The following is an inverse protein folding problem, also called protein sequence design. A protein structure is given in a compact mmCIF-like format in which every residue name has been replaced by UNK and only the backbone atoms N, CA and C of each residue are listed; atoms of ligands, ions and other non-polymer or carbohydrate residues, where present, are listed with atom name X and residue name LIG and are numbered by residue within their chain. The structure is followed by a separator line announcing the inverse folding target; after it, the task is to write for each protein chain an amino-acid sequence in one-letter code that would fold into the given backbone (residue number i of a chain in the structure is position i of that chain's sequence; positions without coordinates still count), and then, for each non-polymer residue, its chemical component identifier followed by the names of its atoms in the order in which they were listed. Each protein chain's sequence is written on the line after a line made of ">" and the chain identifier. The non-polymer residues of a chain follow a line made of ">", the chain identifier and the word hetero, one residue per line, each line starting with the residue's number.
data_IF_386283710857
#
_entry.id   IF_386283710857
#
_cell.length_a   1.000
_cell.length_b   1.000
_cell.length_c   1.000
_cell.angle_alpha   90.00
_cell.angle_beta   90.00
_cell.angle_gamma   90.00
#
_symmetry.space_group_name_H-M   'P 1'
#
loop_
_entity.id
_entity.type
_entity.pdbx_description
1 polymer ?
#
# COMPACT_ATOMS: atom_id res chain seq x y z
N UNK A 1 -21.36 -5.71 20.93
CA UNK A 1 -19.73 -5.45 19.58
C UNK A 1 -19.31 -4.32 20.24
N UNK A 2 -17.99 -4.62 20.89
CA UNK A 2 -17.32 -3.30 20.91
C UNK A 2 -16.00 -2.86 20.36
N UNK A 3 -15.54 -1.89 19.28
CA UNK A 3 -14.32 -1.52 18.64
C UNK A 3 -13.49 -1.14 20.04
N UNK A 4 -12.48 -2.22 19.97
CA UNK A 4 -11.02 -1.52 21.90
C UNK A 4 -10.23 -1.29 21.08
N UNK A 5 -10.04 -1.05 20.07
CA UNK A 5 -8.73 -0.31 19.58
C UNK A 5 -9.16 0.04 18.07
N UNK A 6 -7.65 1.09 17.14
CA UNK A 6 -7.90 1.35 16.13
C UNK A 6 -6.34 1.95 15.47
N UNK A 7 -5.78 1.17 14.79
CA UNK A 7 -4.17 1.44 14.15
C UNK A 7 -4.12 1.56 12.66
N UNK A 8 -3.49 2.29 12.44
CA UNK A 8 -3.04 2.43 10.73
C UNK A 8 -1.66 2.01 10.75
N UNK A 9 -1.07 1.51 9.66
CA UNK A 9 0.60 1.33 9.07
C UNK A 9 0.35 1.39 8.08
N UNK A 10 1.24 2.77 7.30
CA UNK A 10 1.85 3.16 5.92
C UNK A 10 3.13 2.60 5.51
N UNK A 11 3.78 1.99 4.37
CA UNK A 11 5.05 2.46 3.86
C UNK A 11 5.52 3.89 4.65
N UNK A 12 7.28 3.16 4.68
CA UNK A 12 7.97 4.88 5.39
C UNK A 12 7.87 5.97 3.84
N UNK A 13 7.94 5.62 2.99
CA UNK A 13 8.27 6.32 1.76
C UNK A 13 6.85 7.31 1.11
N UNK A 14 7.03 8.37 1.15
CA UNK A 14 5.79 9.36 1.41
C UNK A 14 5.94 10.65 0.29
N UNK A 15 5.26 10.28 -1.24
CA UNK A 15 5.41 10.79 -2.17
C UNK A 15 4.63 11.73 -1.94
N UNK A 16 4.87 13.61 -2.77
CA UNK A 16 3.82 14.21 -2.74
C UNK A 16 3.41 14.05 -4.38
N UNK A 17 2.14 15.08 -4.43
CA UNK A 17 0.93 14.85 -5.58
C UNK A 17 2.22 15.24 -7.10
N UNK A 18 2.55 16.06 -6.83
CA UNK A 18 4.13 16.96 -7.98
C UNK A 18 5.06 15.58 -8.34
N UNK A 19 5.57 15.10 -7.51
CA UNK A 19 6.49 13.62 -7.40
C UNK A 19 6.03 13.06 -8.09
N UNK A 20 4.38 12.43 -7.75
CA UNK A 20 4.24 11.65 -8.49
C UNK A 20 3.61 11.68 -10.16
N UNK A 21 3.59 13.25 -10.63
CA UNK A 21 3.48 13.49 -11.82
C UNK A 21 4.50 13.36 -12.50
N UNK A 22 5.47 13.98 -12.19
CA UNK A 22 7.21 13.85 -12.64
C UNK A 22 7.14 12.83 -12.82
N UNK A 23 7.64 11.59 -12.12
CA UNK A 23 7.75 10.26 -12.21
C UNK A 23 7.06 9.75 -13.43
N UNK A 24 5.89 10.20 -13.24
CA UNK A 24 4.57 9.50 -14.48
C UNK A 24 4.87 9.44 -15.80
N UNK A 25 5.21 11.40 -15.95
CA UNK A 25 6.08 11.76 -17.36
C UNK A 25 7.30 11.69 -17.79
N UNK A 26 7.64 10.96 -17.02
CA UNK A 26 9.96 11.01 -16.76
C UNK A 26 9.33 9.80 -17.02
N UNK A 27 8.26 8.54 -16.96
CA UNK A 27 8.44 6.93 -17.13
C UNK A 27 7.82 7.05 -18.37
N UNK A 28 8.03 5.76 -18.81
CA UNK A 28 6.98 5.23 -20.30
C UNK A 28 5.51 5.32 -20.11
N UNK A 29 4.72 5.29 -18.99
CA UNK A 29 3.14 5.90 -18.70
C UNK A 29 2.32 6.08 -19.50
N UNK A 30 3.20 7.61 -19.82
CA UNK A 30 2.16 7.99 -20.63
C UNK A 30 2.43 8.08 -22.49
N UNK A 31 3.42 7.37 -22.88
CA UNK A 31 3.42 6.37 -24.15
C UNK A 31 2.67 5.60 -24.42
N UNK A 32 1.85 4.79 -23.48
CA UNK A 32 0.75 3.93 -23.77
C UNK A 32 -0.56 4.42 -23.45
N UNK A 33 -0.27 5.83 -23.37
CA UNK A 33 -1.77 6.48 -22.83
C UNK A 33 -2.49 7.01 -24.67
N UNK A 34 -3.83 7.40 -24.58
CA UNK A 34 -4.25 8.45 -25.46
C UNK A 34 -3.98 9.88 -25.08
N UNK A 35 -3.90 10.55 -25.83
CA UNK A 35 -3.40 12.39 -25.61
C UNK A 35 -4.07 12.68 -24.80
N UNK A 36 -5.64 12.47 -25.02
CA UNK A 36 -6.51 13.24 -24.17
C UNK A 36 -6.04 12.38 -22.60
N UNK A 37 -6.09 10.89 -22.63
CA UNK A 37 -6.18 10.55 -21.33
C UNK A 37 -5.06 11.15 -20.20
N UNK A 38 -3.87 11.19 -21.22
CA UNK A 38 -1.92 11.73 -20.21
C UNK A 38 -2.81 13.18 -19.72
N UNK A 39 -3.16 14.21 -20.76
CA UNK A 39 -3.71 15.91 -20.08
C UNK A 39 -5.03 15.34 -18.82
N UNK A 40 -5.80 14.45 -18.87
CA UNK A 40 -6.18 14.27 -17.57
C UNK A 40 -5.56 14.01 -16.52
N UNK A 41 -4.65 13.14 -17.12
CA UNK A 41 -4.04 12.73 -15.50
C UNK A 41 -3.01 13.47 -15.50
N UNK A 42 -2.67 14.39 -15.54
CA UNK A 42 -1.49 15.71 -15.72
C UNK A 42 -2.62 16.57 -14.66
N UNK A 43 -3.41 16.87 -15.72
CA UNK A 43 -4.87 17.62 -14.99
C UNK A 43 -4.95 17.30 -12.80
N UNK A 44 -5.44 15.72 -13.11
CA UNK A 44 -5.91 14.91 -12.22
C UNK A 44 -4.64 15.24 -10.67
N UNK A 45 -3.63 15.57 -11.42
CA UNK A 45 -2.16 15.24 -10.22
C UNK A 45 -1.59 17.05 -10.49
N UNK A 46 -1.72 18.03 -11.02
CA UNK A 46 -1.53 19.20 -10.96
C UNK A 46 -2.44 20.23 -10.66
N UNK A 47 -3.98 20.16 -10.65
CA UNK A 47 -4.72 21.00 -10.48
C UNK A 47 -4.88 21.32 -8.92
N UNK A 48 -4.31 20.78 -8.31
CA UNK A 48 -4.64 21.02 -6.62
C UNK A 48 -6.29 20.97 -6.22
N UNK A 49 -6.95 20.58 -6.89
CA UNK A 49 -7.99 19.98 -6.16
C UNK A 49 -8.73 18.81 -6.25
N UNK A 50 -7.30 17.59 -6.46
CA UNK A 50 -7.37 16.13 -5.88
C UNK A 50 -7.66 15.80 -4.77
N UNK A 51 -7.02 16.84 -4.10
CA UNK A 51 -7.53 16.49 -2.05
C UNK A 51 -6.73 15.84 -1.97
N UNK A 52 -5.73 15.16 -2.67
CA UNK A 52 -4.30 14.34 -2.19
C UNK A 52 -3.21 15.21 -1.95
N UNK A 53 -2.63 15.66 -1.19
CA UNK A 53 -1.35 15.96 -0.87
C UNK A 53 -0.36 14.81 -1.09
N UNK A 54 -0.60 13.90 -0.32
CA UNK A 54 1.05 12.78 -0.44
C UNK A 54 -0.29 11.25 -0.05
N UNK A 55 1.26 10.55 -0.93
CA UNK A 55 0.77 9.27 -0.94
C UNK A 55 1.82 8.41 -0.07
N UNK A 56 1.67 7.19 0.31
CA UNK A 56 2.87 6.41 0.81
C UNK A 56 2.59 5.26 -0.03
N UNK A 57 4.14 4.80 -0.43
CA UNK A 57 3.88 3.71 -1.92
C UNK A 57 5.30 2.64 -1.06
N UNK A 58 4.96 1.57 -0.49
CA UNK A 58 5.78 0.63 -0.97
C UNK A 58 7.21 0.17 -1.86
N UNK A 59 7.25 1.83 -2.59
CA UNK A 59 8.20 1.75 -3.35
C UNK A 59 9.48 2.42 -3.28
N UNK A 60 10.85 2.34 -3.67
CA UNK A 60 11.88 3.18 -3.60
C UNK A 60 11.68 4.38 -4.27
N UNK A 61 11.09 4.52 -5.46
CA UNK A 61 10.83 5.04 -6.60
C UNK A 61 9.43 4.78 -7.48
N UNK A 62 8.98 5.77 -7.54
CA UNK A 62 7.48 5.53 -8.25
C UNK A 62 7.48 4.92 -9.99
N UNK A 63 9.15 5.72 -10.53
CA UNK A 63 9.57 5.04 -12.12
C UNK A 63 9.72 3.55 -11.91
N UNK A 64 9.95 2.56 -10.93
CA UNK A 64 10.38 1.24 -11.16
C UNK A 64 8.93 0.57 -11.36
N UNK A 65 8.10 1.17 -11.19
CA UNK A 65 6.13 0.07 -11.12
C UNK A 65 5.94 0.18 -12.73
N UNK A 66 6.33 1.21 -13.63
CA UNK A 66 5.84 1.28 -14.98
C UNK A 66 5.95 0.24 -15.97
N UNK A 67 7.35 -0.96 -15.72
CA UNK A 67 7.65 -1.96 -16.32
C UNK A 67 7.22 -3.25 -15.52
N UNK A 68 6.65 -3.16 -14.58
CA UNK A 68 6.28 -4.45 -13.50
C UNK A 68 5.19 -5.24 -14.24
N UNK A 69 5.72 -6.33 -14.56
CA UNK A 69 4.57 -7.27 -14.66
C UNK A 69 3.86 -7.65 -13.47
N UNK A 70 2.99 -8.82 -13.51
CA UNK A 70 1.87 -9.72 -12.50
C UNK A 70 2.80 -10.14 -11.62
N UNK A 71 4.28 -10.75 -11.88
CA UNK A 71 5.33 -11.62 -11.31
C UNK A 71 5.97 -10.79 -10.28
N UNK A 72 6.35 -9.46 -10.79
CA UNK A 72 7.27 -8.30 -10.19
C UNK A 72 6.35 -7.69 -8.88
N UNK A 73 5.26 -7.65 -9.34
CA UNK A 73 3.90 -6.58 -8.55
C UNK A 73 3.47 -7.60 -7.23
N UNK A 74 3.84 -8.55 -7.45
CA UNK A 74 3.30 -10.04 -6.66
C UNK A 74 4.43 -9.89 -5.44
N UNK A 75 5.14 -10.10 -6.24
CA UNK A 75 7.02 -10.23 -5.69
C UNK A 75 6.76 -8.85 -3.97
N UNK A 76 6.43 -7.97 -4.90
CA UNK A 76 6.69 -6.82 -4.04
C UNK A 76 5.49 -6.49 -3.35
N UNK A 77 4.12 -7.09 -3.03
CA UNK A 77 3.48 -7.84 -2.58
C UNK A 77 3.47 -8.71 -1.39
N UNK A 78 4.56 -9.58 -1.43
CA UNK A 78 4.56 -10.91 -0.99
C UNK A 78 5.95 -10.11 0.27
N UNK A 79 6.60 -9.11 -0.31
CA UNK A 79 7.65 -8.44 0.67
C UNK A 79 7.01 -7.42 1.68
N UNK A 80 5.57 -6.87 1.19
CA UNK A 80 4.89 -5.52 1.84
C UNK A 80 4.07 -6.06 2.33
N UNK A 81 2.85 -6.63 2.50
CA UNK A 81 1.55 -6.82 2.85
C UNK A 81 1.36 -7.37 4.52
N UNK A 82 2.49 -8.52 4.25
CA UNK A 82 2.68 -9.06 6.16
C UNK A 82 2.99 -7.98 6.85
N UNK A 83 4.61 -7.53 6.39
CA UNK A 83 5.23 -6.71 7.68
C UNK A 83 3.95 -5.55 8.22
N UNK A 84 3.30 -4.80 6.71
CA UNK A 84 2.38 -4.12 7.20
C UNK A 84 1.03 -4.10 7.66
N UNK A 85 0.75 -5.38 7.41
CA UNK A 85 -0.53 -5.68 8.45
C UNK A 85 -0.23 -5.69 9.56
N UNK A 86 1.33 -6.69 9.73
CA UNK A 86 1.59 -6.74 11.44
C UNK A 86 1.94 -5.92 12.20
N UNK A 87 2.61 -4.51 11.62
CA UNK A 87 2.77 -3.30 12.22
C UNK A 87 1.49 -2.76 12.83
N UNK A 88 0.01 -2.63 11.93
CA UNK A 88 -1.06 -1.97 12.50
C UNK A 88 -1.80 -3.05 13.68
N UNK A 89 -1.01 -4.18 13.39
CA UNK A 89 -2.00 -5.25 14.11
C UNK A 89 -1.39 -5.22 15.74
N UNK A 90 0.23 -5.01 15.77
CA UNK A 90 1.10 -4.75 17.19
C UNK A 90 0.15 -3.80 17.87
N UNK A 91 0.11 -2.43 17.24
CA UNK A 91 0.03 -0.99 17.56
C UNK A 91 -1.36 -1.26 18.16
N UNK A 92 -2.16 -2.19 17.51
CA UNK A 92 -3.54 -2.14 17.70
C UNK A 92 -3.74 -3.08 18.73
N UNK A 93 -2.81 -3.92 19.21
CA UNK A 93 -3.04 -4.81 20.07
C UNK A 93 -2.94 -4.21 21.49
N UNK A 94 -1.52 -3.34 21.51
CA UNK A 94 -0.79 -2.55 22.55
C UNK A 94 -1.57 -1.93 22.87
N UNK A 95 -3.11 -1.11 22.57
CA UNK A 95 -3.46 0.26 22.46
C UNK A 95 -4.92 -0.33 23.16
N UNK A 96 -5.41 -1.70 23.01
CA UNK A 96 -6.25 -2.39 23.68
C UNK A 96 -5.87 -3.19 25.15
N UNK A 97 -4.61 -2.82 25.20
CA UNK A 97 -3.53 -3.98 26.66
C UNK A 97 -3.92 -5.16 25.90
N UNK A 98 -3.89 -5.42 24.90
CA UNK A 98 -4.25 -7.25 24.45
C UNK A 98 -2.61 -7.70 24.27
N UNK A 99 -2.81 -9.08 24.45
CA UNK A 99 -1.46 -9.71 23.51
C UNK A 99 -1.90 -10.84 22.49
N UNK A 100 -1.19 -11.00 21.62
CA UNK A 100 -1.91 -11.85 20.40
C UNK A 100 -2.12 -13.48 20.62
N UNK A 101 -1.79 -13.56 21.83
CA UNK A 101 -2.69 -15.32 22.20
C UNK A 101 -3.71 -14.80 23.28
N UNK A 102 -4.03 -13.94 22.72
CA UNK A 102 -5.53 -13.79 23.24
C UNK A 102 -6.65 -12.83 22.13
N UNK A 103 -6.24 -13.16 21.45
CA UNK A 103 -6.98 -12.98 19.52
C UNK A 103 -7.27 -14.46 19.16
N UNK A 104 -8.55 -14.62 19.40
CA UNK A 104 -9.15 -16.05 19.01
C UNK A 104 -9.64 -16.25 17.13
N UNK A 105 -9.64 -14.93 16.34
CA UNK A 105 -9.77 -14.86 15.31
C UNK A 105 -9.20 -14.20 14.62
N UNK A 106 -8.11 -13.53 13.49
CA UNK A 106 -7.56 -13.05 12.16
C UNK A 106 -8.36 -13.00 11.24
N UNK A 107 -8.90 -11.89 10.19
CA UNK A 107 -9.05 -11.44 9.53
C UNK A 107 -8.82 -10.49 8.84
N UNK A 108 -8.27 -10.18 7.45
CA UNK A 108 -7.69 -9.77 6.57
C UNK A 108 -8.39 -10.02 5.14
N UNK A 109 -8.47 -8.57 4.69
CA UNK A 109 -8.78 -8.32 3.21
C UNK A 109 -7.97 -7.66 2.54
N UNK A 110 -7.41 -8.10 1.53
CA UNK A 110 -6.82 -7.50 0.25
C UNK A 110 -7.18 -7.76 -1.18
N UNK A 111 -6.82 -6.98 -2.04
CA UNK A 111 -7.16 -7.00 -3.22
C UNK A 111 -5.85 -6.61 -4.09
N UNK A 112 -4.70 -6.46 -3.47
CA UNK A 112 -3.50 -5.77 -4.32
C UNK A 112 -2.14 -7.12 -4.46
N UNK A 113 -2.86 -8.33 -4.33
CA UNK A 113 -1.64 -9.47 -4.16
C UNK A 113 -2.26 -10.41 -4.17
N UNK A 114 -1.31 -11.56 -4.33
CA UNK A 114 -1.94 -13.16 -3.79
C UNK A 114 -1.47 -14.01 -2.99
N UNK A 115 -0.76 -14.46 -1.91
CA UNK A 115 -0.02 -15.42 -1.37
C UNK A 115 -0.91 -16.92 -0.82
N UNK A 116 -0.46 -18.01 -1.11
CA UNK A 116 -0.39 -19.10 -0.68
C UNK A 116 0.46 -20.20 0.11
N UNK A 117 0.59 -19.88 2.00
CA UNK A 117 -0.51 -19.65 2.75
C UNK A 117 -0.74 -18.17 2.34
N UNK A 118 -1.97 -17.95 2.52
CA UNK A 118 -2.04 -16.14 2.46
C UNK A 118 -1.74 -15.05 4.01
N UNK A 119 -2.05 -14.04 3.41
CA UNK A 119 -1.53 -12.83 4.13
C UNK A 119 -1.72 -13.39 5.69
N UNK A 120 -2.99 -13.80 6.04
CA UNK A 120 -3.56 -13.71 7.44
C UNK A 120 -2.49 -14.82 7.89
N UNK A 121 -2.15 -16.12 7.63
CA UNK A 121 -1.13 -16.83 7.97
C UNK A 121 0.08 -16.48 8.34
N UNK A 122 1.07 -15.65 7.54
CA UNK A 122 1.98 -14.92 7.77
C UNK A 122 1.97 -13.27 9.18
N UNK A 123 0.99 -12.52 8.95
CA UNK A 123 0.54 -12.41 9.87
C UNK A 123 0.31 -12.68 11.22
N UNK A 124 -0.10 -14.03 11.68
CA UNK A 124 -0.36 -14.71 12.43
C UNK A 124 0.88 -15.44 13.25
N UNK A 125 1.68 -15.82 12.17
CA UNK A 125 3.12 -16.32 12.67
C UNK A 125 4.08 -15.64 13.29
N UNK A 126 3.75 -13.91 12.53
CA UNK A 126 4.78 -13.18 13.23
C UNK A 126 4.12 -12.39 13.78
N UNK A 127 2.84 -12.35 14.85
CA UNK A 127 2.57 -11.68 15.96
C UNK A 127 2.67 -12.61 17.27
N UNK A 128 2.73 -13.69 16.97
CA UNK A 128 3.36 -14.66 18.31
C UNK A 128 2.42 -15.79 18.22
#
# INVERSE_FOLDING_TARGET
>A
MFLRSLATAVPPNSFDQESCWEAMRDGNLLEGLKPRSATLMEKILTNGTSGIRRRNLALESIGEIFDDGAESLNRRFEQEASPLAARSLTVALEKAGLRADQVDALFLCTCTGYLCPGVTSHVAERAG
#
